data_IF_190617780617
#
_entry.id   IF_190617780617
#
_cell.length_a   1.000
_cell.length_b   1.000
_cell.length_c   1.000
_cell.angle_alpha   90.00
_cell.angle_beta   90.00
_cell.angle_gamma   90.00
#
_symmetry.space_group_name_H-M   'P 1'
#
loop_
_entity.id
_entity.type
_entity.pdbx_description
1 polymer ?
#
# COMPACT_ATOMS: atom_id res chain seq x y z
N UNK A 1 -5.75 6.26 -20.73
CA UNK A 1 -4.45 7.19 -19.39
C UNK A 1 -5.31 6.69 -18.10
N UNK A 2 -4.00 6.25 -17.21
CA UNK A 2 -4.52 5.89 -15.96
C UNK A 2 -5.05 6.92 -15.44
N UNK A 3 -5.86 5.83 -14.39
CA UNK A 3 -6.43 7.51 -13.60
C UNK A 3 -6.25 7.04 -12.43
N UNK A 4 -5.87 7.98 -11.27
CA UNK A 4 -5.17 7.82 -9.94
C UNK A 4 -5.80 8.70 -8.69
N UNK A 5 -6.40 8.08 -7.74
CA UNK A 5 -7.45 8.30 -6.61
C UNK A 5 -6.88 8.70 -5.11
N UNK A 6 -6.93 9.31 -4.25
CA UNK A 6 -6.55 9.39 -3.25
C UNK A 6 -8.08 9.76 -2.57
N UNK A 7 -8.79 8.33 -1.59
CA UNK A 7 -9.92 8.60 -1.10
C UNK A 7 -10.23 8.24 0.30
N UNK A 8 -11.09 8.84 1.27
CA UNK A 8 -11.55 8.09 2.76
C UNK A 8 -12.29 7.13 2.22
N UNK A 9 -12.49 6.51 3.08
CA UNK A 9 -13.26 5.36 3.43
C UNK A 9 -15.04 5.90 2.90
N UNK A 10 -15.32 6.75 3.43
CA UNK A 10 -16.90 7.35 3.14
C UNK A 10 -16.92 8.38 1.55
N UNK A 11 -16.21 8.41 1.27
CA UNK A 11 -15.93 8.72 -0.44
C UNK A 11 -16.08 7.69 -1.43
N UNK A 12 -15.75 6.13 -1.04
CA UNK A 12 -15.50 5.25 -1.83
C UNK A 12 -17.66 5.08 -1.80
N UNK A 13 -17.05 4.63 -3.62
CA UNK A 13 -18.20 3.84 -3.75
C UNK A 13 -18.30 2.33 -3.56
N UNK A 14 -19.33 1.75 -3.39
CA UNK A 14 -19.48 0.50 -3.10
C UNK A 14 -18.98 -0.65 -4.05
N UNK A 15 -18.99 -0.60 -5.11
CA UNK A 15 -17.87 -1.07 -6.04
C UNK A 15 -16.36 -0.69 -6.00
N UNK A 16 -16.28 0.01 -5.50
CA UNK A 16 -14.64 0.55 -5.15
C UNK A 16 -14.24 -0.17 -4.04
N UNK A 17 -14.95 -0.01 -2.87
CA UNK A 17 -15.07 -1.11 -1.94
C UNK A 17 -14.77 -2.43 -2.51
N UNK A 18 -15.79 -2.67 -2.70
CA UNK A 18 -16.03 -4.37 -3.31
C UNK A 18 -14.56 -4.95 -4.06
N UNK A 19 -13.80 -3.92 -5.15
CA UNK A 19 -12.74 -4.25 -6.13
C UNK A 19 -11.97 -4.10 -5.48
N UNK A 20 -11.12 -3.12 -4.33
CA UNK A 20 -10.13 -3.35 -3.70
C UNK A 20 -9.92 -4.29 -2.99
N UNK A 21 -11.35 -4.71 -2.14
CA UNK A 21 -10.84 -5.67 -1.39
C UNK A 21 -10.78 -7.77 -2.17
N UNK A 22 -11.14 -7.56 -3.69
CA UNK A 22 -11.63 -8.56 -4.10
C UNK A 22 -9.59 -8.54 -4.29
N UNK A 23 -9.37 -7.79 -4.86
CA UNK A 23 -7.85 -7.35 -5.21
C UNK A 23 -6.75 -7.94 -3.99
N UNK A 24 -7.09 -7.56 -3.15
CA UNK A 24 -6.20 -7.57 -1.73
C UNK A 24 -6.45 -9.00 -1.87
N UNK A 25 -7.66 -9.61 -1.79
CA UNK A 25 -7.53 -10.80 -1.61
C UNK A 25 -6.95 -11.96 -2.86
N UNK A 26 -7.18 -11.60 -3.46
CA UNK A 26 -6.49 -12.29 -4.39
C UNK A 26 -5.01 -12.04 -5.15
N UNK A 27 -4.55 -11.29 -4.16
CA UNK A 27 -2.70 -11.45 -4.47
C UNK A 27 -2.31 -11.50 -2.91
N UNK A 28 -3.17 -11.06 -1.85
CA UNK A 28 -2.27 -11.21 -0.61
C UNK A 28 -2.60 -12.58 0.12
N UNK A 29 -3.97 -12.80 -0.03
CA UNK A 29 -4.31 -14.27 0.64
C UNK A 29 -3.83 -15.27 -0.63
N UNK A 30 -4.51 -15.39 -1.73
CA UNK A 30 -4.45 -16.65 -3.05
C UNK A 30 -3.05 -16.69 -3.66
N UNK A 31 -3.05 -15.57 -4.31
CA UNK A 31 -1.41 -15.93 -5.37
C UNK A 31 -0.12 -16.11 -3.97
N UNK A 32 -0.52 -15.61 -3.00
CA UNK A 32 0.65 -15.72 -2.11
C UNK A 32 0.44 -16.93 -1.54
N UNK A 33 -0.51 -17.69 -1.48
CA UNK A 33 -0.86 -18.60 -0.11
C UNK A 33 -0.62 -18.53 1.01
N UNK A 34 -1.19 -17.24 1.90
CA UNK A 34 -0.93 -16.80 2.91
C UNK A 34 -2.36 -16.84 3.66
N UNK A 35 -2.91 -17.38 5.05
CA UNK A 35 -4.02 -17.45 5.19
C UNK A 35 -3.59 -16.18 6.34
N UNK A 36 -4.42 -15.26 6.36
CA UNK A 36 -4.25 -14.30 7.42
C UNK A 36 -5.88 -13.74 7.35
N UNK A 37 -5.99 -12.90 8.40
CA UNK A 37 -7.02 -11.38 8.45
C UNK A 37 -7.02 -10.77 7.61
N UNK A 38 -7.16 -10.55 6.39
CA UNK A 38 -6.61 -8.98 5.22
C UNK A 38 -7.33 -8.03 6.10
N UNK A 39 -8.49 -8.30 6.01
CA UNK A 39 -9.60 -6.96 6.81
C UNK A 39 -9.27 -7.22 7.84
N UNK A 40 -8.86 -6.39 8.52
CA UNK A 40 -8.48 -6.06 9.62
C UNK A 40 -8.96 -4.46 10.61
N UNK A 41 -9.86 -4.15 9.95
CA UNK A 41 -10.42 -3.18 10.73
C UNK A 41 -9.90 -1.43 10.21
N UNK A 42 -8.85 -1.48 9.60
CA UNK A 42 -8.02 -0.33 9.69
C UNK A 42 -8.57 0.74 8.43
N UNK A 43 -9.16 -0.09 7.67
CA UNK A 43 -10.06 0.43 6.31
C UNK A 43 -10.83 1.39 6.79
N UNK A 44 -11.56 1.51 7.71
CA UNK A 44 -12.87 2.34 7.70
C UNK A 44 -11.93 3.83 8.10
N UNK A 45 -10.87 3.71 8.71
CA UNK A 45 -9.74 4.92 9.19
C UNK A 45 -8.58 5.48 7.70
N UNK A 46 -8.65 4.74 6.83
CA UNK A 46 -7.35 4.80 6.43
C UNK A 46 -7.91 5.82 5.34
N UNK A 47 -7.01 6.40 4.74
CA UNK A 47 -6.99 7.05 2.96
C UNK A 47 -6.86 5.65 1.72
N UNK A 48 -7.42 5.52 1.11
CA UNK A 48 -7.33 4.33 -0.13
C UNK A 48 -6.93 5.36 -1.25
N UNK A 49 -5.54 4.61 -1.82
CA UNK A 49 -5.08 4.78 -3.02
C UNK A 49 -5.21 3.83 -4.08
N UNK A 50 -5.89 4.31 -5.27
CA UNK A 50 -6.78 3.61 -6.44
C UNK A 50 -6.29 4.17 -8.11
N UNK A 51 -5.50 3.05 -8.34
CA UNK A 51 -5.15 3.32 -9.39
C UNK A 51 -6.02 2.37 -11.19
N UNK A 52 -6.93 2.95 -11.56
CA UNK A 52 -7.52 2.30 -12.23
C UNK A 52 -7.47 2.36 -14.26
N UNK A 53 -7.28 1.07 -14.82
CA UNK A 53 -7.00 2.05 -15.96
C UNK A 53 -7.75 2.95 -17.05
N UNK A 54 -7.86 2.64 -18.06
CA UNK A 54 -8.37 3.54 -19.17
C UNK A 54 -9.64 2.69 -19.19
N UNK A 55 -10.12 2.00 -19.09
CA UNK A 55 -11.13 1.32 -19.23
C UNK A 55 -12.20 1.02 -17.63
N UNK A 56 -11.34 1.56 -16.43
CA UNK A 56 -12.27 1.86 -15.38
C UNK A 56 -11.67 0.52 -14.48
N UNK A 57 -11.22 -0.39 -14.53
CA UNK A 57 -10.86 -1.38 -13.59
C UNK A 57 -9.89 -1.32 -12.74
N UNK A 58 -10.12 -1.71 -11.69
CA UNK A 58 -9.10 -1.44 -10.52
C UNK A 58 -7.99 -2.31 -10.72
N UNK A 59 -6.47 -1.35 -10.79
CA UNK A 59 -5.34 -2.40 -10.99
C UNK A 59 -4.31 -2.31 -9.97
N UNK A 60 -4.44 -1.12 -8.76
CA UNK A 60 -3.27 -0.89 -8.17
C UNK A 60 -4.24 -0.54 -7.44
N UNK A 61 -3.43 -0.91 -5.80
CA UNK A 61 -4.09 -0.53 -4.64
C UNK A 61 -3.30 0.11 -3.50
N UNK A 62 -3.25 0.76 -2.60
CA UNK A 62 -1.75 0.98 -1.56
C UNK A 62 -3.34 1.62 -0.57
N UNK A 63 -2.80 1.61 0.90
CA UNK A 63 -3.79 1.90 2.19
C UNK A 63 -2.53 2.99 2.87
N UNK A 64 -3.21 4.11 3.30
CA UNK A 64 -2.59 5.46 4.15
C UNK A 64 -3.35 4.85 5.44
N UNK A 65 -2.25 4.89 6.32
CA UNK A 65 -2.73 5.09 7.97
C UNK A 65 -2.31 6.15 8.77
N UNK A 66 -2.86 7.22 9.05
CA UNK A 66 -2.47 8.07 9.82
C UNK A 66 -1.99 7.58 11.14
N UNK A 67 -0.70 8.76 11.01
CA UNK A 67 0.25 8.30 12.83
C UNK A 67 -0.89 7.73 14.49
N UNK A 68 -0.52 7.01 14.81
CA UNK A 68 -1.06 6.38 15.80
C UNK A 68 -1.87 5.08 15.35
N UNK A 69 -2.27 5.16 14.34
CA UNK A 69 -3.38 3.93 13.40
C UNK A 69 -2.56 2.59 13.20
N UNK A 70 -1.53 3.01 12.60
CA UNK A 70 -0.11 1.81 12.44
C UNK A 70 0.95 1.63 13.04
N UNK A 71 1.74 2.59 13.43
CA UNK A 71 2.52 3.12 14.31
C UNK A 71 2.29 4.17 14.83
N UNK A 72 2.75 4.46 15.80
CA UNK A 72 2.62 5.61 16.81
C UNK A 72 3.26 7.06 16.61
N UNK A 73 4.13 6.66 15.63
CA UNK A 73 4.43 8.57 15.20
C UNK A 73 4.71 8.33 14.12
N UNK A 74 4.66 7.25 12.86
CA UNK A 74 4.79 7.63 11.46
C UNK A 74 3.26 7.17 10.59
N UNK A 75 3.74 8.25 9.77
CA UNK A 75 2.23 7.60 8.67
C UNK A 75 2.87 6.34 8.02
N UNK A 76 1.80 5.22 7.90
CA UNK A 76 2.24 4.02 7.32
C UNK A 76 1.62 3.78 5.99
N UNK A 77 2.29 3.52 4.76
CA UNK A 77 1.51 2.73 3.78
C UNK A 77 2.37 1.72 3.71
N UNK A 78 0.35 0.79 3.14
CA UNK A 78 0.66 -0.90 3.32
C UNK A 78 -0.33 -1.11 2.50
N UNK A 79 -0.12 -2.52 2.28
CA UNK A 79 -1.32 -3.10 1.28
C UNK A 79 -1.05 -2.72 -0.20
N UNK A 80 0.02 -2.53 -0.89
CA UNK A 80 0.58 -2.19 -1.86
C UNK A 80 0.41 -3.07 -2.82
N UNK A 81 -0.06 -3.28 -3.62
CA UNK A 81 -0.56 -4.27 -4.68
C UNK A 81 -0.65 -3.87 -6.02
N UNK A 82 -0.14 -4.76 -7.12
CA UNK A 82 -0.69 -4.31 -8.68
C UNK A 82 -1.41 -5.84 -8.89
N UNK A 83 -2.33 -5.73 -9.58
CA UNK A 83 -2.96 -6.92 -10.03
C UNK A 83 -2.09 -7.26 -11.07
N UNK A 84 -2.03 -9.08 -11.04
CA UNK A 84 -1.16 -9.94 -11.78
C UNK A 84 -0.79 -9.75 -13.72
N UNK A 85 -1.62 -9.43 -13.75
CA UNK A 85 -1.62 -8.88 -15.76
C UNK A 85 -1.43 -7.20 -16.06
N UNK A 86 -0.96 -6.03 -14.77
CA UNK A 86 -0.53 -5.72 -14.82
C UNK A 86 0.55 -5.14 -14.81
N UNK A 87 1.43 -6.00 -13.66
CA UNK A 87 2.39 -5.59 -13.40
C UNK A 87 3.87 -5.40 -14.49
N UNK A 88 4.92 -5.24 -13.91
CA UNK A 88 5.90 -4.41 -15.38
C UNK A 88 5.15 -3.14 -15.83
N UNK A 89 5.96 -2.60 -16.47
CA UNK A 89 5.70 -1.54 -17.30
C UNK A 89 5.67 0.01 -15.98
N UNK A 90 6.77 -0.24 -15.12
CA UNK A 90 6.71 0.90 -14.02
C UNK A 90 5.33 0.84 -13.28
N UNK A 91 4.57 0.35 -12.88
CA UNK A 91 3.17 0.77 -12.44
C UNK A 91 3.31 0.38 -11.30
N UNK A 92 4.17 -0.37 -10.57
CA UNK A 92 4.62 -0.60 -8.90
C UNK A 92 5.50 0.85 -8.71
N UNK A 93 5.99 1.34 -9.47
CA UNK A 93 6.61 2.46 -9.08
C UNK A 93 5.72 3.77 -9.04
N UNK A 94 4.78 3.73 -10.22
CA UNK A 94 3.50 4.92 -10.04
C UNK A 94 3.01 4.84 -8.99
N UNK A 95 2.40 3.78 -8.41
CA UNK A 95 1.43 3.72 -7.56
C UNK A 95 2.45 3.73 -6.03
N UNK A 96 3.72 3.43 -5.79
CA UNK A 96 4.33 4.19 -4.75
C UNK A 96 4.76 5.83 -4.32
N UNK A 97 5.10 6.13 -5.73
CA UNK A 97 5.20 7.39 -5.50
C UNK A 97 4.04 8.17 -5.90
N UNK A 98 2.77 8.01 -6.36
CA UNK A 98 1.69 8.82 -5.83
C UNK A 98 1.53 8.25 -4.29
N UNK A 99 1.69 6.87 -3.72
CA UNK A 99 1.21 6.94 -1.90
C UNK A 99 2.02 8.10 -1.93
N UNK A 100 3.53 7.88 -1.90
CA UNK A 100 4.66 8.49 -0.72
C UNK A 100 3.89 10.44 -1.00
N UNK A 101 3.34 10.58 -2.23
CA UNK A 101 2.82 12.06 -2.27
C UNK A 101 1.51 12.27 -1.60
N UNK A 102 0.78 11.35 -1.77
CA UNK A 102 -0.18 11.45 -1.07
C UNK A 102 -0.28 11.81 0.47
N UNK A 103 0.82 10.82 1.07
CA UNK A 103 0.67 10.96 2.38
C UNK A 103 1.89 12.20 2.78
N UNK A 104 2.25 12.64 2.05
CA UNK A 104 3.64 13.71 2.74
C UNK A 104 2.65 14.86 2.53
N UNK A 105 1.52 14.83 1.77
CA UNK A 105 0.34 16.22 1.53
C UNK A 105 -0.79 16.30 2.49
N UNK A 106 -0.81 15.13 3.06
CA UNK A 106 -1.96 14.67 4.19
C UNK A 106 -1.58 15.07 5.28
N UNK A 107 -0.01 14.29 5.44
CA UNK A 107 0.98 14.32 6.75
C UNK A 107 2.27 14.95 6.53
N UNK A 108 1.94 16.49 6.35
CA UNK A 108 3.78 17.23 5.97
C UNK A 108 4.82 16.74 7.08
N UNK A 109 4.61 16.68 8.20
CA UNK A 109 5.35 16.95 9.17
C UNK A 109 6.01 15.17 9.85
N UNK A 110 4.82 14.15 8.98
CA UNK A 110 5.50 12.91 9.55
C UNK A 110 6.42 12.23 8.85
N UNK A 111 7.11 11.47 9.17
CA UNK A 111 7.59 10.43 8.49
C UNK A 111 7.11 8.94 8.02
N UNK A 112 7.45 8.32 7.20
CA UNK A 112 6.40 7.73 6.42
C UNK A 112 7.50 6.10 6.51
N UNK A 113 6.48 5.20 7.35
CA UNK A 113 6.91 4.10 7.66
C UNK A 113 6.14 2.71 6.64
N UNK A 114 7.03 2.01 6.14
CA UNK A 114 6.26 0.57 5.49
C UNK A 114 6.96 -0.99 6.58
N UNK A 115 6.32 -1.40 6.50
CA UNK A 115 6.63 -3.34 6.60
C UNK A 115 7.13 -4.06 5.12
N UNK A 116 7.83 -3.93 4.78
CA UNK A 116 8.37 -4.22 3.30
C UNK A 116 8.57 -5.92 3.45
N UNK A 117 8.04 -6.81 1.89
CA UNK A 117 8.34 -7.83 2.14
C UNK A 117 10.17 -7.66 1.72
N UNK A 118 10.74 -8.36 2.38
CA UNK A 118 12.43 -8.42 2.56
C UNK A 118 12.73 -8.34 0.79
N UNK A 119 12.56 -9.26 0.00
CA UNK A 119 13.20 -9.56 -1.22
C UNK A 119 12.77 -8.18 -2.30
N UNK A 120 11.74 -7.19 -1.59
CA UNK A 120 11.12 -5.80 -2.68
C UNK A 120 11.45 -4.66 -1.83
N UNK A 121 13.19 -5.12 -1.16
CA UNK A 121 13.99 -3.60 -0.24
C UNK A 121 14.25 -2.26 -1.19
N UNK A 122 14.97 -3.22 -2.21
CA UNK A 122 15.57 -2.62 -3.16
C UNK A 122 14.84 -1.54 -4.19
N UNK A 123 13.53 -2.70 -4.18
CA UNK A 123 12.45 -1.68 -5.05
C UNK A 123 12.53 -0.21 -4.07
N UNK A 124 11.97 -0.73 -2.88
CA UNK A 124 11.51 0.64 -1.83
C UNK A 124 12.47 1.41 -1.34
N UNK A 125 14.21 1.10 -1.43
CA UNK A 125 15.07 1.70 -1.32
C UNK A 125 15.34 2.60 -2.89
N UNK A 126 14.85 2.79 -4.04
CA UNK A 126 14.78 3.60 -5.20
C UNK A 126 13.65 4.89 -4.58
N UNK A 127 12.87 4.38 -3.95
CA UNK A 127 11.98 5.67 -3.66
C UNK A 127 12.39 6.42 -2.64
N UNK A 128 13.67 5.89 -1.95
CA UNK A 128 14.05 6.94 -0.39
C UNK A 128 14.04 5.99 0.31
N UNK A 129 13.25 4.96 0.63
CA UNK A 129 13.49 4.40 2.12
C UNK A 129 14.53 3.83 2.26
N UNK A 130 14.56 3.62 3.75
CA UNK A 130 16.33 2.95 4.16
C UNK A 130 15.19 1.74 4.99
N UNK A 131 16.33 0.69 5.36
CA UNK A 131 15.94 -0.67 5.86
C UNK A 131 16.19 -0.11 7.66
N UNK A 132 15.19 -0.13 8.49
CA UNK A 132 15.29 -0.17 9.93
C UNK A 132 15.45 -1.45 10.65
N UNK A 133 16.03 -2.25 11.85
CA UNK A 133 16.12 -2.36 12.34
C UNK A 133 16.29 -3.98 11.17
N UNK A 134 16.21 -5.11 12.10
CA UNK A 134 16.02 -6.67 11.35
C UNK A 134 15.26 -7.23 11.00
N UNK A 135 15.66 -7.71 9.82
CA UNK A 135 14.06 -8.68 9.61
C UNK A 135 13.39 -9.37 10.43
N UNK A 136 12.21 -9.71 10.34
CA UNK A 136 10.79 -10.42 10.72
C UNK A 136 10.02 -11.31 9.87
N UNK A 137 9.72 -12.68 10.57
CA UNK A 137 8.64 -12.94 9.74
C UNK A 137 7.50 -12.45 10.08
N UNK A 138 6.60 -11.66 9.14
CA UNK A 138 5.19 -11.18 9.27
C UNK A 138 3.98 -11.84 8.24
N UNK A 139 3.19 -12.82 8.56
CA UNK A 139 2.66 -14.46 8.36
C UNK A 139 3.34 -14.97 7.64
N UNK A 140 4.76 -15.41 7.96
CA UNK A 140 5.27 -16.53 7.60
C UNK A 140 6.53 -16.15 6.57
N UNK A 141 6.16 -14.83 6.22
CA UNK A 141 7.33 -14.14 4.48
C UNK A 141 7.94 -13.38 5.41
N UNK A 142 9.18 -13.38 5.43
CA UNK A 142 10.10 -12.22 5.49
C UNK A 142 9.94 -10.79 5.57
N UNK A 143 10.10 -10.11 6.20
CA UNK A 143 9.80 -8.66 6.44
C UNK A 143 10.75 -7.67 6.97
N UNK A 144 10.98 -6.61 6.16
CA UNK A 144 11.66 -5.59 7.02
C UNK A 144 11.01 -3.92 7.26
N UNK A 145 11.11 -3.46 8.80
CA UNK A 145 10.96 -2.10 8.39
C UNK A 145 12.21 -1.11 7.85
N UNK A 146 11.11 -0.08 6.82
CA UNK A 146 11.70 0.66 6.25
C UNK A 146 11.12 2.32 6.35
N UNK A 147 11.58 3.03 6.48
CA UNK A 147 11.58 4.45 6.66
C UNK A 147 12.33 5.76 5.35
N UNK A 148 11.05 6.43 5.34
CA UNK A 148 11.20 7.55 4.85
C UNK A 148 11.01 8.69 5.77
N UNK A 149 11.96 9.17 5.81
CA UNK A 149 12.77 10.80 6.41
C UNK A 149 11.89 11.68 5.67
N UNK A 150 10.99 12.60 6.54
CA UNK A 150 10.39 14.09 5.75
C UNK A 150 11.73 14.39 5.04
#
# INVERSE_FOLDING_TARGET
>A
MEKWFCKKYEELTKKEIHDFFALRAAVFVVEQDCIYQDIDGKDLSAHHILGFTEKDQLFAYSRILAPGKGYSSCVAIGRIVIELNYRKKNKGHKLVHYSIEKAKALYPSCQIKISAQLHLSDFYESHGFKKEGKSYLEDGIPHIAMLLKK
#
